data_IF_816876148694
#
_entry.id   IF_816876148694
#
_cell.length_a   1.000
_cell.length_b   1.000
_cell.length_c   1.000
_cell.angle_alpha   90.00
_cell.angle_beta   90.00
_cell.angle_gamma   90.00
#
_symmetry.space_group_name_H-M   'P 1'
#
loop_
_entity.id
_entity.type
_entity.pdbx_description
1 polymer ?
#
# COMPACT_ATOMS: atom_id res chain seq x y z
N UNK A 1 -16.34 7.17 9.77
CA UNK A 1 -15.98 7.48 8.53
C UNK A 1 -17.18 6.97 7.94
N UNK A 2 -17.62 7.53 7.07
CA UNK A 2 -18.53 7.29 6.14
C UNK A 2 -18.61 6.61 5.02
N UNK A 3 -17.79 5.12 5.26
CA UNK A 3 -17.19 4.58 4.62
C UNK A 3 -16.41 4.53 3.01
N UNK A 4 -16.14 5.63 2.86
CA UNK A 4 -16.24 5.95 1.57
C UNK A 4 -14.64 5.75 0.68
N UNK A 5 -13.96 5.69 1.79
CA UNK A 5 -12.30 4.75 1.84
C UNK A 5 -12.24 3.84 1.15
N UNK A 6 -13.08 2.57 1.92
CA UNK A 6 -13.27 1.72 1.48
C UNK A 6 -13.80 1.55 0.47
N UNK A 7 -14.66 1.86 0.04
CA UNK A 7 -15.20 2.04 -1.85
C UNK A 7 -14.41 2.20 -2.40
N UNK A 8 -13.29 3.61 -2.39
CA UNK A 8 -12.40 3.68 -3.35
C UNK A 8 -11.30 2.57 -3.65
N UNK A 9 -11.07 1.88 -2.16
CA UNK A 9 -10.00 0.60 -2.09
C UNK A 9 -10.59 -0.29 -3.20
N UNK A 10 -11.51 -0.53 -2.86
CA UNK A 10 -12.47 -1.53 -3.55
C UNK A 10 -12.78 -1.91 -4.42
N UNK A 11 -12.42 -0.33 -5.47
CA UNK A 11 -12.51 -0.32 -6.60
C UNK A 11 -11.30 -0.22 -7.59
N UNK A 12 -10.10 0.03 -6.73
CA UNK A 12 -9.04 -0.06 -7.05
C UNK A 12 -8.42 -1.39 -7.12
N UNK A 13 -8.76 -2.56 -6.46
CA UNK A 13 -9.12 -3.86 -5.96
C UNK A 13 -9.50 -4.49 -7.31
N UNK A 14 -10.57 -4.21 -7.37
CA UNK A 14 -11.20 -4.77 -9.01
C UNK A 14 -10.72 -4.01 -10.09
N UNK A 15 -10.47 -3.57 -10.16
CA UNK A 15 -9.58 -2.97 -10.89
C UNK A 15 -8.07 -3.62 -11.51
N UNK A 16 -7.41 -3.62 -10.55
CA UNK A 16 -6.20 -4.52 -10.67
C UNK A 16 -6.28 -5.98 -10.96
N UNK A 17 -7.39 -6.58 -10.46
CA UNK A 17 -8.15 -7.78 -11.07
C UNK A 17 -7.94 -7.92 -12.11
N UNK A 18 -8.78 -6.83 -12.61
CA UNK A 18 -9.24 -7.04 -14.18
C UNK A 18 -8.36 -6.82 -14.95
N UNK A 19 -6.80 -6.18 -14.70
CA UNK A 19 -5.80 -6.12 -15.38
C UNK A 19 -4.62 -6.91 -15.16
N UNK A 20 -4.70 -8.45 -14.20
CA UNK A 20 -4.39 -9.28 -13.88
C UNK A 20 -3.20 -9.01 -13.06
N UNK A 21 -3.15 -7.84 -12.07
CA UNK A 21 -2.09 -7.67 -11.54
C UNK A 21 -2.19 -8.54 -9.84
N UNK A 22 -1.12 -9.27 -9.72
CA UNK A 22 -1.40 -10.48 -8.61
C UNK A 22 -1.17 -9.62 -7.22
N UNK A 23 -0.35 -8.68 -6.81
CA UNK A 23 -0.02 -7.86 -6.15
C UNK A 23 -0.17 -6.22 -6.11
N UNK A 24 -0.31 -5.68 -4.71
CA UNK A 24 -0.94 -4.25 -4.92
C UNK A 24 0.05 -3.87 -3.26
N UNK A 25 0.60 -2.77 -3.08
CA UNK A 25 1.21 -2.30 -1.68
C UNK A 25 0.74 -0.76 -1.93
N UNK A 26 0.88 -0.59 -0.44
CA UNK A 26 0.71 0.71 0.11
C UNK A 26 1.54 1.39 0.98
N UNK A 27 1.92 2.51 0.71
CA UNK A 27 2.30 3.16 2.17
C UNK A 27 1.59 4.01 2.68
N UNK A 28 1.32 4.25 4.05
CA UNK A 28 0.44 5.14 4.92
C UNK A 28 0.79 5.15 6.33
N UNK A 29 0.20 6.23 6.82
CA UNK A 29 0.07 6.31 7.94
C UNK A 29 -0.87 5.79 8.80
N UNK A 30 -1.77 5.13 8.33
CA UNK A 30 -3.23 4.54 8.68
C UNK A 30 -3.27 3.06 8.69
N UNK A 31 -2.15 2.28 9.05
CA UNK A 31 -2.41 0.83 8.50
C UNK A 31 -3.77 0.08 8.76
N UNK A 32 -4.14 0.23 10.07
CA UNK A 32 -4.97 -0.56 10.62
C UNK A 32 -6.59 0.17 10.06
N UNK A 33 -6.44 0.68 8.39
CA UNK A 33 -7.57 1.16 7.41
C UNK A 33 -7.56 0.03 6.24
N UNK A 34 -6.40 -0.18 6.06
CA UNK A 34 -5.78 -1.35 4.90
C UNK A 34 -5.86 -2.33 5.59
N UNK A 35 -5.72 -2.96 6.78
CA UNK A 35 -5.95 -4.15 7.42
C UNK A 35 -7.15 -4.55 7.47
N UNK A 36 -8.33 -4.04 7.63
CA UNK A 36 -9.44 -3.77 7.35
C UNK A 36 -9.90 -4.60 6.19
N UNK A 37 -9.39 -4.15 5.15
CA UNK A 37 -9.85 -4.11 3.49
C UNK A 37 -8.60 -5.54 3.28
N UNK A 38 -7.98 -5.90 4.20
CA UNK A 38 -7.37 -7.15 3.78
C UNK A 38 -5.91 -7.09 3.26
N UNK A 39 -5.22 -5.85 3.34
CA UNK A 39 -4.22 -5.86 3.45
C UNK A 39 -2.88 -6.52 4.43
N UNK A 40 -1.73 -6.50 4.70
CA UNK A 40 -0.78 -7.78 5.49
C UNK A 40 0.33 -6.16 5.36
N UNK A 41 0.51 -6.32 6.99
CA UNK A 41 2.13 -5.00 6.86
C UNK A 41 3.20 -6.12 6.51
N UNK A 42 4.02 -5.55 5.74
CA UNK A 42 5.05 -5.92 5.18
C UNK A 42 6.58 -4.60 5.75
N UNK A 43 7.42 -5.70 5.19
CA UNK A 43 8.74 -5.05 5.70
C UNK A 43 8.70 -3.68 4.29
N UNK A 44 9.46 -2.72 4.41
CA UNK A 44 9.66 -1.64 3.35
C UNK A 44 10.97 -2.72 2.41
N UNK A 45 11.61 -3.38 2.81
CA UNK A 45 12.55 -4.32 1.92
C UNK A 45 11.98 -5.10 1.07
N UNK A 46 10.66 -5.29 1.19
CA UNK A 46 10.15 -6.14 0.65
C UNK A 46 9.38 -5.11 -1.39
N UNK A 47 9.41 -3.87 -0.84
CA UNK A 47 8.97 -3.04 -1.84
C UNK A 47 9.92 -3.06 -3.26
N UNK A 48 9.39 -3.22 -4.09
CA UNK A 48 10.21 -3.10 -5.71
C UNK A 48 11.31 -1.86 -5.56
N UNK A 49 12.43 -2.64 -6.56
CA UNK A 49 13.28 -1.22 -6.17
C UNK A 49 13.03 -0.03 -7.02
N UNK A 50 12.43 -0.57 -7.80
CA UNK A 50 11.68 1.45 -7.86
C UNK A 50 11.42 2.00 -7.27
N UNK A 51 10.90 1.49 -6.35
CA UNK A 51 10.68 2.47 -5.47
C UNK A 51 11.67 2.94 -4.30
N UNK A 52 12.32 1.75 -3.73
CA UNK A 52 13.51 2.16 -3.11
C UNK A 52 14.39 3.74 -3.54
N UNK A 53 14.65 3.56 -4.99
CA UNK A 53 15.02 5.17 -6.04
C UNK A 53 14.22 6.79 -5.41
N UNK A 54 13.07 6.05 -5.41
CA UNK A 54 12.42 7.31 -5.01
C UNK A 54 12.13 7.49 -3.44
N UNK A 55 12.66 6.57 -2.43
CA UNK A 55 12.62 6.24 -1.00
C UNK A 55 13.65 7.18 -0.56
N UNK A 56 14.73 6.66 -0.99
CA UNK A 56 16.20 7.64 -0.91
C UNK A 56 16.38 9.02 -0.94
N UNK A 57 14.89 9.25 -1.82
CA UNK A 57 15.68 10.79 -1.90
C UNK A 57 14.66 11.24 -1.36
N UNK A 58 13.21 11.14 -0.58
CA UNK A 58 12.36 11.65 -0.18
C UNK A 58 13.36 12.24 1.61
N UNK A 59 12.73 13.35 1.72
CA UNK A 59 13.11 14.10 3.18
C UNK A 59 13.25 13.81 3.87
N UNK A 60 11.82 12.57 3.89
CA UNK A 60 11.71 11.81 5.70
C UNK A 60 12.86 10.23 5.81
N UNK A 61 13.41 10.01 4.75
CA UNK A 61 14.46 9.28 5.01
C UNK A 61 15.48 9.50 5.64
N UNK A 62 16.29 8.50 6.54
CA UNK A 62 15.57 7.32 6.82
C UNK A 62 14.27 7.12 7.78
N UNK A 63 14.17 8.21 8.54
CA UNK A 63 12.68 8.03 9.68
C UNK A 63 11.53 8.66 9.17
N UNK A 64 11.36 7.67 7.77
CA UNK A 64 10.03 8.01 7.24
C UNK A 64 8.54 7.13 8.26
N UNK A 65 8.05 7.57 8.66
CA UNK A 65 6.96 7.15 9.46
C UNK A 65 5.48 6.64 8.71
N UNK A 66 5.67 6.10 7.73
CA UNK A 66 5.10 6.07 6.90
C UNK A 66 5.50 4.07 7.06
N UNK A 67 3.66 3.61 7.19
CA UNK A 67 4.16 1.77 7.00
C UNK A 67 3.63 1.17 5.89
N UNK A 68 4.69 0.05 5.02
CA UNK A 68 4.26 -0.34 4.16
C UNK A 68 3.05 -1.95 4.24
N UNK A 69 2.27 -1.86 3.35
CA UNK A 69 1.19 -2.58 3.68
C UNK A 69 1.11 -3.26 1.92
N UNK A 70 0.61 -4.71 2.32
CA UNK A 70 0.61 -5.18 0.62
C UNK A 70 -0.70 -6.61 0.92
N UNK A 71 -1.22 -6.35 -0.08
CA UNK A 71 -2.52 -7.55 -0.54
C UNK A 71 -2.11 -8.31 -1.45
N UNK A 72 -2.56 -9.52 -1.62
CA UNK A 72 -2.44 -10.55 -3.00
C UNK A 72 -3.73 -10.78 -3.19
N UNK A 73 -3.96 -10.66 -4.81
CA UNK A 73 -5.52 -10.78 -5.21
C UNK A 73 -5.60 -11.88 -5.64
#
# INVERSE_FOLDING_TARGET
GKGVGTVLVNACLDEAKSLGIPKIFALTYKPGFFEKVGFKPISKTALPHKIWGECVKCFKFPDCDENAMMIEL
#
